data_IF_811751751564
#
_entry.id   IF_811751751564
#
_cell.length_a   1.000
_cell.length_b   1.000
_cell.length_c   1.000
_cell.angle_alpha   90.00
_cell.angle_beta   90.00
_cell.angle_gamma   90.00
#
_symmetry.space_group_name_H-M   'P 1'
#
loop_
_entity.id
_entity.type
_entity.pdbx_description
1 polymer ?
#
# COMPACT_ATOMS: atom_id res chain seq x y z
N UNK A 1 4.08 33.83 -12.21
CA UNK A 1 2.90 33.36 -11.60
C UNK A 1 2.58 31.70 -11.70
N UNK A 2 1.95 31.21 -10.22
CA UNK A 2 1.74 29.85 -10.51
C UNK A 2 0.55 29.74 -11.47
N UNK A 3 0.39 28.31 -12.08
CA UNK A 3 -0.67 27.93 -12.75
C UNK A 3 -1.20 27.24 -11.92
N UNK A 4 -2.88 27.21 -12.45
CA UNK A 4 -4.01 26.64 -11.74
C UNK A 4 -3.12 24.60 -11.78
N UNK A 5 -2.80 24.52 -13.20
CA UNK A 5 -2.65 23.08 -14.07
C UNK A 5 -1.17 22.63 -13.13
N UNK A 6 -0.39 23.44 -12.78
CA UNK A 6 0.99 23.45 -12.12
C UNK A 6 0.60 23.34 -10.63
N UNK A 7 -0.61 23.30 -10.07
CA UNK A 7 -0.59 23.77 -8.90
C UNK A 7 -1.19 22.00 -8.58
N UNK A 8 -2.03 21.35 -9.73
CA UNK A 8 -2.91 20.31 -9.64
C UNK A 8 -1.75 18.74 -9.96
N UNK A 9 -0.38 19.43 -10.62
CA UNK A 9 0.69 18.33 -10.92
C UNK A 9 1.30 18.04 -9.84
N UNK A 10 1.30 19.36 -9.01
CA UNK A 10 2.36 19.14 -7.74
C UNK A 10 1.22 18.77 -6.85
N UNK A 11 0.37 19.12 -6.74
CA UNK A 11 -0.43 17.85 -5.37
C UNK A 11 -0.78 16.55 -6.43
N UNK A 12 -0.61 16.41 -7.33
CA UNK A 12 -0.75 14.71 -7.65
C UNK A 12 0.84 13.92 -7.38
N UNK A 13 1.92 14.54 -7.76
CA UNK A 13 3.19 14.38 -7.13
C UNK A 13 3.46 13.90 -5.69
N UNK A 14 3.12 15.08 -4.68
CA UNK A 14 2.94 14.85 -3.21
C UNK A 14 2.56 13.25 -2.97
N UNK A 15 1.16 13.46 -3.57
CA UNK A 15 -0.03 12.07 -3.42
C UNK A 15 0.82 10.88 -3.88
N UNK A 16 1.50 10.15 -5.25
CA UNK A 16 2.11 9.93 -5.11
C UNK A 16 3.54 9.68 -4.57
N UNK A 17 4.37 10.39 -4.08
CA UNK A 17 5.00 10.21 -3.22
C UNK A 17 5.16 9.96 -1.82
N UNK A 18 3.56 10.03 -1.02
CA UNK A 18 3.34 10.05 -0.18
C UNK A 18 2.55 8.11 -0.22
N UNK A 19 2.11 7.77 -1.78
CA UNK A 19 1.90 6.91 -1.59
C UNK A 19 2.92 6.10 -1.60
N UNK A 20 3.69 5.82 -2.24
CA UNK A 20 5.29 5.02 -2.44
C UNK A 20 6.40 5.10 -0.99
N UNK A 21 6.14 6.00 -0.60
CA UNK A 21 6.22 6.25 1.20
C UNK A 21 5.82 5.20 1.76
N UNK A 22 4.24 5.53 2.03
CA UNK A 22 3.40 4.34 2.48
C UNK A 22 3.65 3.09 2.33
N UNK A 23 3.95 2.53 1.08
CA UNK A 23 3.86 1.34 0.81
C UNK A 23 5.53 0.90 0.84
N UNK A 24 6.57 1.52 1.11
CA UNK A 24 7.78 1.27 1.89
C UNK A 24 7.80 1.07 3.18
N UNK A 25 6.79 1.93 4.11
CA UNK A 25 6.82 1.68 5.10
C UNK A 25 5.97 0.58 5.94
N UNK A 26 5.57 -0.27 4.53
CA UNK A 26 4.96 -1.50 5.14
C UNK A 26 5.05 -2.17 5.56
N UNK A 27 7.17 -2.38 5.20
CA UNK A 27 8.03 -3.51 5.92
C UNK A 27 7.54 -3.66 7.06
N UNK A 28 7.25 -2.59 8.40
CA UNK A 28 6.71 -2.84 9.37
C UNK A 28 5.39 -3.79 9.28
N UNK A 29 4.59 -3.83 8.81
CA UNK A 29 3.12 -4.64 8.88
C UNK A 29 3.87 -6.06 8.33
N UNK A 30 4.70 -6.00 7.30
CA UNK A 30 5.27 -7.26 6.19
C UNK A 30 6.11 -8.05 7.58
N UNK A 31 7.10 -7.36 8.84
CA UNK A 31 7.49 -8.04 9.61
C UNK A 31 6.50 -8.94 10.60
N UNK A 32 5.53 -8.41 11.10
CA UNK A 32 4.43 -8.34 12.06
C UNK A 32 3.51 -9.89 10.88
N UNK A 33 3.17 -9.79 9.98
CA UNK A 33 2.86 -10.85 9.54
C UNK A 33 3.28 -12.46 9.13
N UNK A 34 4.64 -12.11 9.66
CA UNK A 34 5.37 -12.70 9.34
C UNK A 34 6.33 -13.64 10.82
N UNK A 35 5.83 -12.73 11.99
CA UNK A 35 5.90 -13.16 13.41
C UNK A 35 6.42 -14.63 13.54
N UNK A 36 5.32 -15.25 13.39
CA UNK A 36 5.29 -17.01 13.78
C UNK A 36 6.25 -17.56 12.75
N UNK A 37 6.35 -17.05 11.59
CA UNK A 37 6.86 -17.93 10.74
C UNK A 37 8.07 -17.69 10.20
N UNK A 38 8.44 -16.84 10.36
CA UNK A 38 10.06 -16.25 10.73
C UNK A 38 10.84 -16.62 11.78
N UNK A 39 10.63 -16.35 13.19
CA UNK A 39 10.97 -16.40 14.30
C UNK A 39 10.33 -17.78 14.92
N UNK A 40 10.60 -18.61 15.55
CA UNK A 40 10.77 -20.00 15.81
C UNK A 40 10.47 -19.98 17.58
N UNK A 41 11.27 -19.19 18.24
CA UNK A 41 11.52 -19.33 19.73
C UNK A 41 10.99 -17.82 19.99
N UNK A 42 10.92 -17.47 21.39
CA UNK A 42 10.65 -16.75 22.00
C UNK A 42 11.76 -15.34 22.27
N UNK A 43 12.27 -15.42 22.31
CA UNK A 43 13.63 -14.21 22.55
C UNK A 43 13.79 -13.91 21.06
N UNK A 44 13.43 -14.72 20.16
CA UNK A 44 13.57 -14.18 18.42
C UNK A 44 12.55 -13.31 18.30
N UNK A 45 11.06 -13.83 18.71
CA UNK A 45 9.73 -13.11 18.47
C UNK A 45 9.90 -11.77 18.89
N UNK A 46 10.91 -11.59 20.46
CA UNK A 46 10.87 -10.08 21.15
C UNK A 46 11.68 -9.60 20.24
N UNK A 47 12.64 -10.11 19.64
CA UNK A 47 14.07 -9.48 18.84
C UNK A 47 12.98 -8.94 17.99
N UNK A 48 12.50 -9.60 16.69
CA UNK A 48 12.06 -8.96 15.57
C UNK A 48 10.14 -7.53 16.29
N UNK A 49 9.58 -8.21 17.10
CA UNK A 49 9.13 -7.20 17.47
C UNK A 49 9.82 -5.64 18.20
N UNK A 50 10.47 -5.46 18.74
CA UNK A 50 11.33 -4.57 18.87
C UNK A 50 12.20 -3.88 18.36
N UNK A 51 12.81 -4.74 16.82
CA UNK A 51 13.10 -3.89 16.05
C UNK A 51 12.11 -2.83 15.26
N UNK A 52 10.82 -3.94 15.52
CA UNK A 52 9.85 -2.99 14.85
C UNK A 52 9.24 -1.94 15.43
N UNK A 53 9.13 -1.90 16.72
CA UNK A 53 8.07 -1.46 17.94
C UNK A 53 8.09 0.59 17.69
N UNK A 54 9.26 0.94 17.73
CA UNK A 54 9.77 2.42 17.05
C UNK A 54 9.23 2.86 15.95
N UNK A 55 9.00 1.95 14.70
CA UNK A 55 8.93 2.17 13.69
C UNK A 55 7.46 2.29 13.15
N UNK A 56 6.59 1.57 13.78
CA UNK A 56 4.95 1.40 13.15
C UNK A 56 4.24 3.13 13.03
N UNK A 57 4.80 3.91 13.86
CA UNK A 57 4.44 5.01 13.94
C UNK A 57 4.68 5.71 13.04
N UNK A 58 6.13 5.89 12.12
CA UNK A 58 5.95 6.49 10.62
C UNK A 58 4.73 6.02 9.95
N UNK A 59 4.40 4.68 9.77
CA UNK A 59 3.71 3.77 9.13
C UNK A 59 2.80 4.89 9.17
N UNK A 60 2.38 4.77 10.03
CA UNK A 60 0.61 5.29 10.67
C UNK A 60 0.19 6.57 10.57
N UNK A 61 1.28 7.56 10.65
CA UNK A 61 1.57 8.96 10.53
C UNK A 61 1.53 9.27 9.08
N UNK A 62 2.32 8.41 8.01
CA UNK A 62 2.07 8.70 6.79
C UNK A 62 0.43 8.06 6.18
N UNK A 63 0.45 7.03 6.76
CA UNK A 63 -0.96 7.16 5.73
C UNK A 63 -2.59 7.70 6.71
N UNK A 64 -2.32 8.39 7.62
CA UNK A 64 -2.77 9.46 8.29
C UNK A 64 -2.30 11.31 7.61
N UNK A 65 -1.49 11.03 7.36
CA UNK A 65 -1.43 12.11 5.87
C UNK A 65 -1.58 12.27 4.90
N UNK A 66 -1.50 11.14 4.66
CA UNK A 66 -1.99 10.79 2.88
C UNK A 66 -3.53 10.97 2.66
N UNK A 67 -4.15 10.30 3.91
CA UNK A 67 -5.93 10.53 4.00
C UNK A 67 -5.88 12.01 3.67
N UNK A 68 -5.34 12.82 5.04
CA UNK A 68 -5.71 14.39 5.08
C UNK A 68 -5.09 14.76 3.97
N UNK A 69 -4.12 14.54 3.09
CA UNK A 69 -3.49 15.31 1.73
C UNK A 69 -4.71 15.22 0.69
N UNK A 70 -5.29 13.79 0.90
CA UNK A 70 -6.41 13.78 -0.18
C UNK A 70 -7.35 15.14 0.19
N UNK A 71 -7.87 15.00 1.88
CA UNK A 71 -9.00 16.02 2.16
C UNK A 71 -8.72 17.76 1.77
N UNK A 72 -7.15 17.82 1.75
CA UNK A 72 -6.90 18.95 1.54
C UNK A 72 -6.66 19.16 -0.09
N UNK A 73 -6.19 18.45 -0.95
CA UNK A 73 -5.97 18.90 -1.96
C UNK A 73 -7.07 18.47 -2.73
N UNK A 74 -7.82 17.13 -2.80
CA UNK A 74 -8.84 16.41 -3.57
C UNK A 74 -10.34 16.31 -2.77
N UNK A 75 -10.71 17.20 -2.29
CA UNK A 75 -11.82 16.83 -1.75
C UNK A 75 -13.36 16.37 -1.88
N UNK A 76 -13.26 16.25 -3.17
CA UNK A 76 -14.21 15.53 -3.98
C UNK A 76 -14.35 14.03 -3.64
N UNK A 77 -12.59 13.61 -4.53
CA UNK A 77 -11.67 12.07 -4.32
C UNK A 77 -11.95 11.52 -3.16
N UNK A 78 -11.59 12.57 -2.11
CA UNK A 78 -11.55 11.97 -0.75
C UNK A 78 -12.91 11.68 -0.05
N UNK A 79 -13.96 12.26 -0.12
CA UNK A 79 -15.19 12.20 0.05
C UNK A 79 -16.16 10.80 -0.48
N UNK A 80 -15.86 10.64 -1.97
CA UNK A 80 -16.26 9.64 -2.82
C UNK A 80 -15.62 8.27 -2.81
N UNK A 81 -13.92 8.16 -2.21
CA UNK A 81 -13.07 6.94 -1.62
C UNK A 81 -13.33 6.71 -0.14
N UNK A 82 -13.50 8.00 0.90
CA UNK A 82 -13.34 6.97 1.96
C UNK A 82 -15.12 7.06 2.51
N UNK A 83 -16.23 7.72 1.87
CA UNK A 83 -17.15 7.70 1.85
C UNK A 83 -18.49 6.68 1.32
N UNK A 84 -17.62 6.07 0.19
CA UNK A 84 -17.71 4.64 -0.64
C UNK A 84 -17.37 3.35 0.11
N UNK A 85 -16.16 3.29 -0.12
CA UNK A 85 -15.45 1.92 0.17
C UNK A 85 -15.56 2.06 1.76
N UNK A 86 -16.24 2.09 2.37
CA UNK A 86 -16.64 2.49 3.90
C UNK A 86 -16.32 1.46 4.99
N UNK A 87 -16.51 -0.43 4.37
CA UNK A 87 -16.29 -0.86 5.17
C UNK A 87 -14.82 -1.54 5.16
N UNK A 88 -14.07 -0.88 3.95
CA UNK A 88 -12.82 -1.38 3.33
C UNK A 88 -11.92 -0.61 4.11
N UNK A 89 -12.05 1.21 4.29
CA UNK A 89 -11.55 1.71 5.56
C UNK A 89 -11.41 1.53 6.82
N UNK A 90 -12.52 1.25 7.32
CA UNK A 90 -13.40 1.10 8.62
C UNK A 90 -12.30 -0.58 9.35
N UNK A 91 -12.25 -1.47 8.16
CA UNK A 91 -11.23 -2.73 8.55
C UNK A 91 -9.92 -2.12 8.63
N UNK A 92 -9.28 -1.24 8.21
CA UNK A 92 -7.71 -1.10 7.65
C UNK A 92 -7.62 -0.34 9.09
N UNK A 93 -8.56 1.26 9.36
CA UNK A 93 -8.87 1.82 10.21
C UNK A 93 -8.52 0.93 11.53
N UNK A 94 -9.57 -0.02 12.09
CA UNK A 94 -9.28 -1.10 13.28
C UNK A 94 -8.50 -1.74 13.31
N UNK A 95 -7.56 -1.76 12.16
CA UNK A 95 -6.43 -2.91 11.99
C UNK A 95 -5.16 -2.09 12.67
N UNK A 96 -4.95 -1.08 12.13
CA UNK A 96 -4.23 0.32 12.90
C UNK A 96 -4.68 0.50 14.30
N UNK A 97 -5.78 0.86 14.38
CA UNK A 97 -5.59 0.76 16.07
C UNK A 97 -5.50 -0.35 16.77
N UNK A 98 -5.69 -1.37 16.53
CA UNK A 98 -5.25 -2.93 17.19
C UNK A 98 -3.34 -2.88 17.02
N UNK A 99 -3.09 -2.49 15.92
CA UNK A 99 -1.45 -2.39 15.66
C UNK A 99 -1.25 -1.35 16.87
N UNK A 100 -1.34 -0.22 17.10
CA UNK A 100 -0.83 0.81 17.95
C UNK A 100 -0.77 0.24 19.27
N UNK A 101 -1.88 -0.28 19.67
CA UNK A 101 -2.29 -0.87 21.01
C UNK A 101 -1.32 -2.22 21.27
N UNK A 102 -1.16 -2.80 20.47
CA UNK A 102 -0.69 -4.07 20.27
C UNK A 102 1.31 -4.02 20.83
N UNK A 103 1.30 -3.00 20.10
CA UNK A 103 3.13 -2.60 20.31
C UNK A 103 3.20 -1.71 21.99
N UNK A 104 2.01 -0.89 22.06
CA UNK A 104 2.44 -0.66 23.54
C UNK A 104 2.11 -1.15 24.92
N UNK A 105 0.69 -2.19 24.60
CA UNK A 105 0.82 -2.66 25.88
C UNK A 105 1.07 -3.87 26.20
N UNK A 106 1.68 -4.91 24.87
CA UNK A 106 2.12 -5.74 25.20
C UNK A 106 3.09 -6.57 26.23
N UNK A 107 3.69 -5.75 26.04
CA UNK A 107 5.18 -5.57 27.32
C UNK A 107 4.84 -4.93 28.34
N UNK A 108 3.87 -4.53 28.91
CA UNK A 108 3.33 -3.42 30.21
C UNK A 108 2.95 -4.52 31.64
N UNK A 109 3.16 -4.28 32.25
CA UNK A 109 3.23 -4.97 33.13
C UNK A 109 1.59 -4.17 33.59
N UNK A 110 0.99 -6.00 34.03
CA UNK A 110 -0.34 -5.81 34.20
C UNK A 110 -1.64 -6.41 32.53
N UNK A 111 -0.76 -6.76 31.69
CA UNK A 111 -1.34 -7.21 30.11
C UNK A 111 -2.72 -7.61 30.52
N UNK A 112 -3.50 -7.68 30.03
CA UNK A 112 -5.12 -7.77 30.51
C UNK A 112 -4.91 -9.46 29.49
N UNK A 113 -4.85 -9.28 28.10
CA UNK A 113 -4.78 -10.12 27.05
C UNK A 113 -3.60 -10.89 26.84
N UNK A 114 -2.68 -10.85 27.30
CA UNK A 114 -1.07 -11.70 27.10
C UNK A 114 -0.45 -11.74 26.04
N UNK A 115 0.98 -11.55 25.54
CA UNK A 115 1.66 -11.18 24.79
C UNK A 115 1.40 -11.97 23.64
N UNK A 116 0.78 -13.28 23.33
CA UNK A 116 0.23 -14.39 22.31
C UNK A 116 -1.11 -13.37 21.50
N UNK A 117 -1.84 -12.74 22.34
CA UNK A 117 -2.80 -11.92 21.47
C UNK A 117 -2.78 -11.15 20.87
N UNK A 118 -1.79 -9.89 21.69
CA UNK A 118 -1.35 -8.69 20.93
C UNK A 118 -0.55 -9.06 19.61
N UNK A 119 0.48 -10.54 19.71
CA UNK A 119 0.89 -10.36 18.33
C UNK A 119 -0.24 -11.25 17.33
N UNK A 120 -0.98 -11.54 17.60
CA UNK A 120 -2.04 -12.29 16.92
C UNK A 120 -2.52 -11.12 16.09
N UNK A 121 -2.89 -9.88 17.06
CA UNK A 121 -3.55 -8.69 16.13
C UNK A 121 -2.26 -8.03 15.41
N UNK A 122 -1.18 -7.98 15.98
CA UNK A 122 -0.06 -7.72 14.96
C UNK A 122 -0.30 -8.57 13.54
N UNK A 123 0.16 -9.67 13.66
CA UNK A 123 0.04 -10.68 12.79
C UNK A 123 -1.60 -10.07 11.90
N UNK A 124 -2.52 -10.23 12.26
CA UNK A 124 -4.19 -10.12 11.49
C UNK A 124 -3.38 -8.28 10.89
N UNK A 125 -3.18 -7.43 11.96
CA UNK A 125 -2.93 -5.76 10.59
C UNK A 125 -1.61 -6.28 9.58
N UNK A 126 -0.53 -7.51 10.05
CA UNK A 126 0.41 -7.22 9.01
C UNK A 126 0.04 -7.85 7.70
N UNK A 127 -1.55 -8.85 7.56
CA UNK A 127 -1.81 -9.40 7.00
C UNK A 127 -2.93 -8.81 5.94
N UNK A 128 -4.19 -8.12 6.87
CA UNK A 128 -5.30 -7.41 5.82
C UNK A 128 -4.89 -6.34 6.14
N UNK A 129 -3.74 -5.40 6.71
CA UNK A 129 -3.85 -4.05 6.54
C UNK A 129 -3.32 -3.81 5.31
N UNK A 130 -2.13 -4.89 5.26
CA UNK A 130 -1.42 -4.69 3.74
C UNK A 130 -2.11 -4.89 2.50
N UNK A 131 -2.95 -6.02 2.45
CA UNK A 131 -3.41 -6.19 1.65
C UNK A 131 -5.14 -5.43 1.01
N UNK A 132 -5.88 -5.15 2.17
CA UNK A 132 -6.63 -4.27 1.58
C UNK A 132 -6.12 -3.01 1.45
N UNK A 133 -5.27 -2.57 1.49
CA UNK A 133 -4.16 -1.21 1.18
C UNK A 133 -4.14 -1.29 -0.34
N UNK A 134 -3.38 -2.51 -0.76
CA UNK A 134 -3.41 -2.89 -1.85
C UNK A 134 -4.69 -3.33 -2.87
N UNK A 135 -5.43 -4.03 -2.40
CA UNK A 135 -6.89 -3.64 -2.81
C UNK A 135 -7.69 -2.76 -3.08
N UNK A 136 -7.70 -1.56 -2.27
CA UNK A 136 -8.57 -0.29 -1.83
C UNK A 136 -7.42 0.82 -3.22
N UNK A 137 -6.00 0.75 -3.11
CA UNK A 137 -5.30 1.72 -4.26
C UNK A 137 -5.58 0.78 -5.71
N UNK A 138 -5.84 -0.62 -5.57
CA UNK A 138 -6.26 -1.16 -7.04
C UNK A 138 -7.45 -0.40 -7.75
N UNK A 139 -8.45 -0.18 -7.13
CA UNK A 139 -9.61 0.67 -7.77
C UNK A 139 -9.37 2.23 -8.20
N UNK A 140 -8.29 2.45 -8.27
CA UNK A 140 -7.38 3.93 -9.07
C UNK A 140 -7.68 3.37 -10.24
N UNK A 141 -7.38 1.90 -11.01
CA UNK A 141 -6.77 1.51 -12.32
C UNK A 141 -7.94 1.16 -12.78
N UNK A 142 -9.12 0.19 -12.02
CA UNK A 142 -10.23 -0.78 -12.08
C UNK A 142 -11.58 0.27 -12.01
N UNK A 143 -11.42 1.20 -11.48
CA UNK A 143 -12.47 1.97 -11.10
C UNK A 143 -13.60 1.04 -10.21
N UNK A 144 -14.88 2.11 -9.69
CA UNK A 144 -15.96 1.79 -9.24
C UNK A 144 -17.22 2.14 -9.12
N UNK A 145 -17.67 2.17 -8.87
CA UNK A 145 -19.75 2.52 -9.58
C UNK A 145 -19.76 3.19 -7.80
N UNK A 146 -19.84 4.45 -8.33
CA UNK A 146 -20.41 5.82 -7.69
C UNK A 146 -21.10 6.52 -8.48
N UNK A 147 -21.99 7.70 -8.07
CA UNK A 147 -22.82 8.51 -9.06
C UNK A 147 -22.47 10.09 -7.87
N UNK A 148 -21.98 11.35 -8.30
CA UNK A 148 -21.95 12.17 -8.18
C UNK A 148 -23.05 13.42 -8.60
N UNK A 149 -23.93 13.95 -7.69
CA UNK A 149 -24.58 14.87 -7.93
C UNK A 149 -23.78 16.12 -7.79
N UNK A 150 -22.95 17.33 -8.58
CA UNK A 150 -22.37 17.90 -8.32
C UNK A 150 -23.45 19.43 -7.88
N UNK A 151 -24.56 19.23 -8.59
CA UNK A 151 -25.51 20.28 -7.90
C UNK A 151 -26.11 20.52 -6.44
N UNK A 152 -25.66 18.72 -5.32
CA UNK A 152 -25.91 19.20 -4.30
C UNK A 152 -24.65 19.90 -3.44
N UNK A 153 -23.33 19.84 -4.09
CA UNK A 153 -22.48 21.25 -3.37
C UNK A 153 -22.92 22.51 -3.53
N UNK A 154 -24.06 22.95 -4.45
CA UNK A 154 -24.81 24.23 -4.41
C UNK A 154 -25.56 24.07 -3.71
N UNK A 155 -26.27 23.25 -3.00
CA UNK A 155 -28.31 22.83 -2.24
C UNK A 155 -28.88 22.79 -3.40
N UNK A 156 -28.59 22.85 -4.57
CA UNK A 156 -29.27 22.57 -5.97
C UNK A 156 -29.70 20.88 -6.34
N UNK A 157 -29.49 20.34 -5.02
CA UNK A 157 -29.52 18.58 -5.53
C UNK A 157 -30.81 18.40 -5.49
N UNK A 158 -31.14 17.21 -5.62
CA UNK A 158 -32.39 16.23 -5.79
C UNK A 158 -32.33 14.91 -4.25
N UNK A 159 -30.77 14.68 -4.15
CA UNK A 159 -30.60 13.88 -3.06
C UNK A 159 -30.42 14.05 -1.90
N UNK A 160 -30.39 15.51 -1.61
CA UNK A 160 -29.83 15.92 -0.11
C UNK A 160 -28.34 16.51 -0.22
N UNK A 161 -28.10 16.45 1.09
CA UNK A 161 -26.37 16.94 1.06
C UNK A 161 -25.54 16.16 0.38
N UNK A 162 -25.55 15.34 0.25
CA UNK A 162 -24.43 14.07 -0.02
C UNK A 162 -23.85 14.26 -1.99
N UNK A 163 -23.02 14.69 -2.31
CA UNK A 163 -22.39 14.90 -3.07
C UNK A 163 -21.90 13.41 -3.87
N UNK A 164 -21.53 12.59 -3.50
CA UNK A 164 -21.17 11.36 -3.93
C UNK A 164 -21.89 9.98 -3.36
N UNK A 165 -22.27 9.24 -4.07
CA UNK A 165 -23.11 8.03 -3.79
C UNK A 165 -22.33 6.97 -4.45
N UNK A 166 -21.38 5.77 -3.50
CA UNK A 166 -21.64 5.06 -3.87
C UNK A 166 -22.80 3.99 -4.15
N UNK A 167 -23.05 2.89 -5.63
CA UNK A 167 -23.86 2.68 -5.27
C UNK A 167 -24.00 1.14 -5.27
N UNK A 168 -22.91 0.01 -5.40
CA UNK A 168 -23.16 -0.94 -4.60
C UNK A 168 -23.00 -1.00 -3.17
N UNK A 169 -24.26 -2.11 -2.45
CA UNK A 169 -24.51 -2.06 -1.56
C UNK A 169 -23.97 -2.62 -0.16
N UNK A 170 -22.86 -2.93 -0.62
CA UNK A 170 -21.66 -4.13 -0.13
C UNK A 170 -20.72 -2.37 0.35
N UNK A 171 -20.56 -1.23 0.11
CA UNK A 171 -19.59 -0.24 0.16
C UNK A 171 -18.47 -0.78 0.60
N UNK A 172 -17.85 -1.02 -0.19
CA UNK A 172 -16.20 -1.55 -0.63
C UNK A 172 -15.85 -2.88 -0.27
N UNK A 173 -16.92 -3.74 -0.02
CA UNK A 173 -16.43 -5.29 -0.06
C UNK A 173 -16.45 -5.93 -1.25
N UNK A 174 -17.33 -5.41 -2.14
CA UNK A 174 -17.60 -5.99 -3.79
C UNK A 174 -15.73 -5.86 -3.89
N UNK A 175 -15.13 -5.19 -3.55
CA UNK A 175 -13.89 -4.51 -4.14
C UNK A 175 -12.72 -5.95 -3.99
N UNK A 176 -13.10 -6.98 -2.78
CA UNK A 176 -12.71 -8.07 -2.82
C UNK A 176 -12.91 -9.21 -4.12
N UNK A 177 -14.05 -9.18 -4.57
CA UNK A 177 -14.79 -9.71 -6.03
C UNK A 177 -14.24 -9.28 -7.14
N UNK A 178 -13.40 -8.20 -7.36
CA UNK A 178 -12.41 -8.04 -8.15
C UNK A 178 -10.72 -8.69 -8.35
N UNK A 179 -10.69 -9.59 -8.87
CA UNK A 179 -9.50 -10.34 -9.33
C UNK A 179 -8.12 -9.29 -9.35
N UNK A 180 -8.72 -8.33 -10.09
CA UNK A 180 -7.70 -7.49 -10.62
C UNK A 180 -7.32 -6.58 -9.13
N UNK A 181 -7.97 -6.49 -8.23
CA UNK A 181 -7.65 -5.64 -7.22
C UNK A 181 -6.84 -6.97 -6.18
N UNK A 182 -7.48 -7.36 -6.19
CA UNK A 182 -6.68 -9.27 -5.62
C UNK A 182 -5.35 -9.17 -5.67
N UNK A 183 -4.95 -9.20 -7.37
CA UNK A 183 -3.87 -9.25 -7.43
C UNK A 183 -2.64 -8.08 -7.05
N UNK A 184 -3.35 -7.01 -6.70
CA UNK A 184 -2.52 -6.04 -6.21
C UNK A 184 -2.03 -5.67 -4.97
N UNK A 185 -3.72 -6.36 -4.24
CA UNK A 185 -3.25 -6.92 -2.69
C UNK A 185 -2.56 -7.66 -2.26
N UNK A 186 -2.56 -8.91 -2.82
CA UNK A 186 -1.28 -9.65 -2.66
C UNK A 186 -0.25 -9.46 -2.90
N UNK A 187 0.81 -8.82 -4.48
CA UNK A 187 1.43 -7.71 -4.51
C UNK A 187 2.23 -7.15 -3.28
N UNK A 188 0.89 -6.05 -2.99
CA UNK A 188 1.77 -5.51 -1.67
C UNK A 188 1.61 -5.89 0.11
N UNK A 189 0.94 -6.94 -0.14
CA UNK A 189 1.54 -7.91 1.05
C UNK A 189 2.85 -8.52 1.05
N UNK A 190 3.18 -9.56 -0.49
CA UNK A 190 4.41 -10.32 -0.32
C UNK A 190 5.72 -9.14 -0.42
N UNK A 191 4.82 -8.05 -1.09
CA UNK A 191 6.03 -6.60 -1.35
C UNK A 191 6.56 -6.50 0.55
N UNK A 192 5.15 -6.15 1.33
CA UNK A 192 5.83 -6.15 2.50
C UNK A 192 6.57 -6.45 3.65
N UNK A 193 6.24 -8.10 3.15
CA UNK A 193 7.25 -8.88 3.99
C UNK A 193 8.13 -9.20 3.45
N UNK A 194 8.55 -9.16 1.92
CA UNK A 194 10.07 -9.25 1.12
C UNK A 194 10.94 -7.69 1.85
N UNK A 195 10.53 -6.31 1.86
CA UNK A 195 11.20 -5.52 2.54
C UNK A 195 11.27 -5.62 4.58
N UNK A 196 10.40 -6.12 4.95
CA UNK A 196 10.69 -6.98 5.94
C UNK A 196 11.71 -7.64 6.34
N UNK A 197 11.92 -8.54 5.47
CA UNK A 197 12.92 -9.66 5.33
C UNK A 197 14.25 -9.08 5.10
N UNK A 198 14.36 -7.98 3.91
CA UNK A 198 15.18 -6.88 3.40
C UNK A 198 15.60 -6.32 5.11
N UNK A 199 14.54 -5.45 5.68
CA UNK A 199 15.32 -4.67 6.76
C UNK A 199 16.05 -5.88 8.05
N UNK A 200 15.41 -6.99 7.72
CA UNK A 200 15.93 -8.02 8.95
C UNK A 200 17.09 -8.26 8.68
N UNK A 201 17.38 -8.49 7.56
CA UNK A 201 18.91 -9.09 7.10
C UNK A 201 19.93 -7.52 7.47
N UNK A 202 19.13 -6.52 7.05
CA UNK A 202 20.36 -5.19 7.30
C UNK A 202 20.33 -4.73 8.71
N UNK A 203 19.46 -4.96 9.66
CA UNK A 203 19.85 -4.58 10.83
C UNK A 203 19.82 -5.76 11.63
N UNK A 204 19.60 -6.70 11.97
CA UNK A 204 19.94 -7.60 13.02
C UNK A 204 21.27 -8.70 12.91
N UNK A 205 21.48 -8.71 13.79
CA UNK A 205 23.29 -8.89 14.16
C UNK A 205 22.97 -10.05 14.63
N UNK A 206 21.94 -11.45 14.05
CA UNK A 206 21.41 -12.61 14.46
C UNK A 206 21.63 -13.40 13.36
N UNK A 207 22.39 -14.43 13.60
CA UNK A 207 23.15 -15.52 12.56
C UNK A 207 21.97 -16.23 12.11
N UNK A 208 20.96 -16.95 13.12
CA UNK A 208 19.83 -17.86 12.60
C UNK A 208 18.86 -16.77 12.05
N UNK A 209 18.41 -15.98 12.21
CA UNK A 209 17.51 -14.90 11.68
C UNK A 209 17.91 -14.45 10.85
N UNK A 210 19.61 -14.18 10.57
CA UNK A 210 19.21 -13.31 9.10
C UNK A 210 19.49 -14.66 8.28
N UNK A 211 20.04 -15.76 8.22
CA UNK A 211 20.05 -17.02 7.36
C UNK A 211 18.29 -16.59 7.04
N UNK A 212 17.51 -17.00 7.78
CA UNK A 212 16.51 -17.63 7.54
C UNK A 212 15.16 -16.31 6.59
N UNK A 213 16.15 -14.86 7.22
CA UNK A 213 15.54 -14.09 6.32
C UNK A 213 15.73 -13.26 5.31
N UNK A 214 16.98 -14.45 4.84
CA UNK A 214 17.15 -14.46 3.36
C UNK A 214 16.15 -15.26 2.45
N UNK A 215 16.14 -16.57 3.01
CA UNK A 215 15.13 -17.43 2.00
C UNK A 215 13.73 -16.99 2.45
N UNK A 216 12.85 -15.86 3.32
CA UNK A 216 12.03 -15.35 2.89
C UNK A 216 12.14 -13.96 1.76
N UNK A 217 13.11 -13.36 2.12
CA UNK A 217 13.46 -12.41 1.01
C UNK A 217 12.84 -13.31 -0.20
N UNK A 218 13.56 -14.65 -0.44
CA UNK A 218 12.79 -15.47 -1.71
C UNK A 218 11.67 -15.64 -2.00
N UNK A 219 11.45 -16.45 -0.90
CA UNK A 219 9.51 -17.11 -0.55
C UNK A 219 8.50 -15.93 -0.64
N UNK A 220 9.27 -14.68 -0.31
CA UNK A 220 7.91 -13.25 -0.40
C UNK A 220 8.37 -13.01 -1.65
N UNK A 221 9.86 -12.84 -2.57
CA UNK A 221 9.93 -11.82 -3.40
C UNK A 221 9.49 -12.74 -4.19
N UNK A 222 9.04 -13.63 -4.86
CA UNK A 222 8.64 -14.60 -5.74
C UNK A 222 7.42 -14.25 -6.22
N UNK A 223 6.70 -14.71 -5.21
CA UNK A 223 5.16 -14.16 -5.13
C UNK A 223 4.74 -12.82 -5.45
N UNK A 224 5.38 -12.16 -4.78
CA UNK A 224 5.40 -10.55 -5.14
C UNK A 224 5.70 -10.38 -6.73
N UNK A 225 6.68 -10.69 -7.35
CA UNK A 225 6.85 -10.63 -8.38
C UNK A 225 5.79 -11.11 -9.66
N UNK A 226 5.40 -12.45 -9.63
CA UNK A 226 4.30 -13.19 -9.75
C UNK A 226 3.16 -12.23 -10.13
N UNK A 227 2.21 -11.64 -8.87
CA UNK A 227 1.13 -11.10 -8.74
C UNK A 227 1.54 -9.68 -9.24
N UNK A 228 2.61 -9.02 -8.96
CA UNK A 228 2.48 -7.38 -9.62
C UNK A 228 3.28 -8.15 -11.35
N UNK A 229 3.45 -8.62 -11.81
CA UNK A 229 3.44 -8.71 -13.56
C UNK A 229 2.31 -8.73 -13.81
N UNK A 230 1.66 -9.97 -13.24
CA UNK A 230 -0.02 -10.26 -13.45
C UNK A 230 -1.17 -8.36 -13.28
N UNK A 231 -0.81 -8.05 -12.38
CA UNK A 231 -1.26 -6.40 -12.37
C UNK A 231 -1.24 -5.74 -13.41
N UNK A 232 0.20 -5.63 -13.87
CA UNK A 232 0.64 -4.40 -14.27
C UNK A 232 0.39 -4.85 -15.75
N UNK A 233 0.81 -6.06 -16.62
CA UNK A 233 0.22 -6.73 -17.80
C UNK A 233 -1.11 -6.43 -17.97
N UNK A 234 -1.69 -7.10 -17.04
CA UNK A 234 -3.40 -6.44 -17.01
C UNK A 234 -3.67 -5.09 -17.07
N UNK A 235 -3.03 -4.59 -16.71
CA UNK A 235 -3.68 -2.99 -16.43
C UNK A 235 -2.94 -1.95 -17.47
N UNK A 236 -2.08 -2.83 -18.17
CA UNK A 236 -1.25 -2.37 -19.47
C UNK A 236 -2.24 -2.59 -20.61
N UNK A 237 -2.97 -3.23 -20.59
CA UNK A 237 -3.60 -3.83 -22.28
C UNK A 237 -4.90 -3.60 -21.71
N UNK A 238 -5.42 -3.09 -20.39
CA UNK A 238 -6.82 -2.74 -20.74
C UNK A 238 -7.11 -1.34 -21.02
N UNK A 239 -7.85 -1.42 -21.16
CA UNK A 239 -9.15 -0.12 -20.55
C UNK A 239 -8.88 0.99 -20.11
N UNK A 240 -8.75 2.15 -20.03
CA UNK A 240 -9.13 2.85 -18.56
C UNK A 240 -9.58 4.23 -18.92
N UNK A 241 -9.82 4.65 -17.82
CA UNK A 241 -10.59 6.25 -18.24
C UNK A 241 -9.75 7.49 -18.75
N UNK A 242 -10.23 8.09 -19.70
CA UNK A 242 -9.19 9.57 -20.40
C UNK A 242 -10.52 10.61 -19.98
N UNK A 243 -9.89 11.71 -20.26
CA UNK A 243 -10.76 12.78 -20.32
C UNK A 243 -10.18 13.88 -21.26
N UNK A 244 -11.30 14.02 -21.88
CA UNK A 244 -11.40 14.88 -23.25
C UNK A 244 -10.73 16.65 -22.66
N UNK A 245 -9.75 17.14 -23.45
CA UNK A 245 -9.63 18.15 -22.38
C UNK A 245 -10.87 19.61 -23.07
N UNK A 246 -11.24 19.46 -24.23
CA UNK A 246 -12.10 20.35 -24.42
C UNK A 246 -13.48 20.04 -24.00
N UNK A 247 -13.92 18.83 -23.99
CA UNK A 247 -15.79 18.39 -23.71
C UNK A 247 -15.33 18.37 -22.50
N UNK A 248 -14.18 17.68 -21.42
CA UNK A 248 -14.10 17.40 -20.19
C UNK A 248 -15.09 16.03 -20.11
N UNK A 249 -15.65 15.24 -21.07
CA UNK A 249 -16.12 13.61 -20.87
C UNK A 249 -15.09 13.05 -20.37
N UNK A 250 -15.49 11.95 -19.73
CA UNK A 250 -15.15 11.06 -19.51
C UNK A 250 -15.31 9.59 -20.34
N UNK A 251 -14.30 9.47 -21.24
CA UNK A 251 -14.53 8.16 -22.18
C UNK A 251 -13.43 6.77 -21.87
N UNK A 252 -13.89 5.49 -21.80
CA UNK A 252 -12.58 4.49 -22.02
C UNK A 252 -12.30 4.56 -23.52
N UNK A 253 -10.46 4.25 -23.02
CA UNK A 253 -9.75 4.18 -23.95
C UNK A 253 -8.82 3.18 -23.77
N UNK A 254 -8.79 2.53 -25.28
CA UNK A 254 -7.89 0.92 -25.34
C UNK A 254 -6.22 1.34 -24.85
N UNK A 255 -5.79 0.92 -23.77
CA UNK A 255 -4.51 0.19 -23.41
C UNK A 255 -4.09 1.78 -23.06
N UNK A 256 -4.83 2.35 -21.72
CA UNK A 256 -4.61 3.58 -21.51
C UNK A 256 -3.21 4.19 -20.67
N UNK A 257 -3.20 3.00 -20.17
CA UNK A 257 -1.74 3.38 -19.13
C UNK A 257 -1.05 2.88 -19.97
N UNK A 258 -0.38 1.89 -20.66
CA UNK A 258 0.26 1.80 -22.09
C UNK A 258 0.94 3.31 -22.78
N UNK A 259 -0.21 3.73 -23.48
CA UNK A 259 -0.34 5.39 -23.94
C UNK A 259 0.51 6.11 -23.00
N UNK A 260 0.00 6.11 -22.09
CA UNK A 260 0.22 7.25 -20.57
C UNK A 260 2.53 6.79 -20.67
N UNK A 261 2.74 5.77 -20.48
CA UNK A 261 4.09 5.28 -20.80
C UNK A 261 4.94 6.25 -21.73
N UNK A 262 4.16 5.89 -22.91
CA UNK A 262 4.70 6.19 -24.31
C UNK A 262 5.10 7.33 -24.65
N UNK A 263 3.72 8.22 -24.04
CA UNK A 263 3.74 9.96 -24.26
C UNK A 263 4.12 10.45 -22.93
N UNK A 264 4.71 9.54 -21.88
CA UNK A 264 5.24 10.45 -20.80
C UNK A 264 6.67 9.80 -20.88
N UNK A 265 7.62 9.41 -21.29
CA UNK A 265 8.69 8.41 -21.06
C UNK A 265 9.29 8.63 -20.14
N UNK A 266 9.59 9.97 -19.41
CA UNK A 266 10.32 10.15 -17.88
C UNK A 266 9.66 9.49 -16.76
N UNK A 267 8.19 9.53 -17.10
CA UNK A 267 7.50 8.35 -16.08
C UNK A 267 7.65 6.74 -16.10
N UNK A 268 7.61 6.41 -17.61
CA UNK A 268 7.99 5.28 -18.08
C UNK A 268 9.58 4.61 -17.07
N UNK A 269 10.29 5.50 -17.74
CA UNK A 269 11.73 5.94 -17.14
C UNK A 269 11.92 5.48 -15.73
N UNK A 270 11.75 6.08 -15.08
CA UNK A 270 11.49 6.20 -14.02
C UNK A 270 10.67 4.68 -13.01
N UNK A 271 9.77 4.62 -13.47
CA UNK A 271 9.04 3.59 -13.31
C UNK A 271 9.83 2.11 -13.22
N UNK A 272 11.02 1.79 -14.42
CA UNK A 272 11.87 0.70 -15.31
C UNK A 272 12.90 0.64 -13.88
N UNK A 273 13.03 2.26 -13.61
CA UNK A 273 14.09 1.91 -12.89
C UNK A 273 13.92 2.23 -11.12
N UNK A 274 12.84 1.97 -11.03
CA UNK A 274 11.95 1.51 -9.79
C UNK A 274 12.26 -0.06 -9.84
N UNK A 275 11.66 -0.80 -10.57
CA UNK A 275 11.07 -2.39 -10.82
C UNK A 275 13.12 -2.65 -10.71
N UNK A 276 14.07 -2.30 -11.55
CA UNK A 276 15.25 -2.76 -10.94
C UNK A 276 15.58 -2.60 -10.07
N UNK A 277 15.49 -1.41 -9.43
CA UNK A 277 16.23 -1.68 -8.04
C UNK A 277 15.32 -1.94 -7.14
N UNK A 278 13.94 -2.51 -7.09
CA UNK A 278 13.49 -3.56 -6.28
C UNK A 278 13.97 -4.90 -6.46
N UNK A 279 13.97 -5.54 -7.92
CA UNK A 279 14.92 -6.47 -8.37
C UNK A 279 15.96 -7.01 -7.89
N UNK A 280 17.11 -5.70 -8.07
CA UNK A 280 18.81 -5.77 -7.56
C UNK A 280 18.65 -6.07 -5.79
N UNK A 281 17.57 -5.31 -5.58
CA UNK A 281 17.62 -5.36 -3.87
C UNK A 281 17.19 -6.66 -3.59
N UNK A 282 16.04 -7.33 -4.16
CA UNK A 282 16.05 -8.61 -3.89
C UNK A 282 17.32 -9.64 -4.13
N UNK A 283 17.27 -9.86 -5.61
CA UNK A 283 18.15 -10.95 -6.10
C UNK A 283 19.57 -10.86 -5.47
N UNK A 284 20.19 -9.33 -5.34
CA UNK A 284 21.50 -9.33 -4.45
C UNK A 284 21.64 -9.67 -3.03
N UNK A 285 20.49 -9.39 -2.30
CA UNK A 285 20.25 -10.02 -0.95
C UNK A 285 20.68 -11.27 -1.05
N UNK A 286 20.03 -12.49 -1.75
CA UNK A 286 19.36 -13.32 -1.89
C UNK A 286 20.91 -14.53 -2.19
N UNK A 287 21.36 -13.98 -3.39
CA UNK A 287 22.64 -14.52 -3.75
C UNK A 287 24.18 -13.84 -3.35
N UNK A 288 23.96 -12.83 -2.71
CA UNK A 288 25.36 -12.38 -1.79
C UNK A 288 25.27 -12.62 -0.81
N UNK A 289 25.98 -13.27 0.15
CA UNK A 289 25.75 -13.53 1.26
C UNK A 289 26.22 -12.43 2.30
N UNK A 290 27.38 -11.44 1.89
CA UNK A 290 28.03 -10.26 2.20
C UNK A 290 27.12 -9.67 2.03
N UNK A 291 25.79 -9.10 1.13
CA UNK A 291 25.20 -8.39 0.86
C UNK A 291 24.62 -7.85 2.35
N UNK A 292 24.06 -6.87 2.52
CA UNK A 292 22.72 -6.53 3.72
C UNK A 292 21.72 -5.10 3.06
N UNK A 293 22.74 -4.49 2.61
CA UNK A 293 21.75 -3.22 1.83
C UNK A 293 20.77 -3.63 1.07
N UNK A 294 20.29 -4.38 0.44
CA UNK A 294 19.26 -4.58 -0.28
C UNK A 294 17.98 -3.53 0.34
N UNK A 295 17.88 -3.48 1.05
CA UNK A 295 16.05 -2.88 1.73
C UNK A 295 16.04 -1.44 1.11
N UNK A 296 17.71 -0.37 1.30
CA UNK A 296 17.85 0.71 0.43
C UNK A 296 17.27 0.86 -0.90
N UNK A 297 17.76 -0.43 -1.80
CA UNK A 297 17.59 -0.35 -3.29
C UNK A 297 16.17 -0.49 -3.47
N UNK A 298 15.99 -1.78 -2.63
CA UNK A 298 14.16 -1.77 -2.64
C UNK A 298 13.31 -0.98 -2.40
N UNK A 299 13.86 -0.23 -1.58
CA UNK A 299 12.80 1.11 -0.93
C UNK A 299 12.66 2.01 -1.34
N UNK A 300 13.47 2.35 -2.00
CA UNK A 300 13.51 3.47 -3.26
C UNK A 300 13.21 2.77 -4.11
N UNK A 301 13.04 2.42 -4.54
CA UNK A 301 12.34 1.19 -5.76
C UNK A 301 11.25 1.55 -5.64
N UNK A 302 10.55 0.78 -4.27
CA UNK A 302 9.29 0.68 -3.98
C UNK A 302 8.45 1.99 -4.37
N UNK A 303 9.27 2.86 -3.91
CA UNK A 303 8.47 4.66 -3.54
C UNK A 303 8.58 5.29 -4.97
N UNK A 304 9.27 4.69 -6.10
CA UNK A 304 9.03 5.22 -7.71
C UNK A 304 8.05 4.22 -8.38
N UNK A 305 8.04 3.37 -7.89
CA UNK A 305 7.41 2.32 -8.60
C UNK A 305 5.84 2.43 -8.78
#
# INVERSE_FOLDING_TARGET
MITYEFLQQYWWFIMSLLGGLLVFLLFVQGGQSMLHSLSRKEDEKRLLVNSLGRKWEYTFTTLVTFGGAFFASFPLFYSTSFGGAYWAWMILLFCFVLQAVSYEFQSKPGNIFGAATYRMFLFINGLLGTFLLGVVVATFFTGSEFTVGKGNIAGLGTAGPIISQWQNPLHGLELLGNLRNLTLGFAVLFLARTQASLFFVNRLNHEVLEKRSRKFVLYNGLPFVVFFLIFLIWTLISEGYAVDPITKDVYLEKMKYLNNFIEMPLVMVLFILGVVAVLYGITRTVFSADFKNGIWYSGAGTIVT
#
